data_IF_264515301099
#
_entry.id   IF_264515301099
#
_cell.length_a   1.000
_cell.length_b   1.000
_cell.length_c   1.000
_cell.angle_alpha   90.00
_cell.angle_beta   90.00
_cell.angle_gamma   90.00
#
_symmetry.space_group_name_H-M   'P 1'
#
loop_
_entity.id
_entity.type
_entity.pdbx_description
1 polymer ?
#
# COMPACT_ATOMS: atom_id res chain seq x y z
N UNK A 1 -14.82 7.39 -17.19
CA UNK A 1 -13.14 7.85 -17.78
C UNK A 1 -12.34 6.87 -16.71
N UNK A 2 -11.49 5.63 -17.06
CA UNK A 2 -10.80 4.57 -16.20
C UNK A 2 -9.57 5.97 -15.59
N UNK A 3 -10.23 5.60 -13.92
CA UNK A 3 -9.13 5.95 -13.29
C UNK A 3 -7.79 5.58 -13.43
N UNK A 4 -6.59 6.25 -13.38
CA UNK A 4 -5.44 5.78 -13.59
C UNK A 4 -4.58 5.49 -12.44
N UNK A 5 -4.91 4.01 -12.63
CA UNK A 5 -4.23 3.11 -11.32
C UNK A 5 -2.44 3.85 -10.75
N UNK A 6 -2.00 3.89 -9.48
CA UNK A 6 -0.49 4.03 -9.53
C UNK A 6 -0.51 5.47 -9.41
N UNK A 7 -1.59 6.52 -9.76
CA UNK A 7 -1.01 7.83 -9.62
C UNK A 7 -1.36 8.59 -8.36
N UNK A 8 -0.44 8.77 -7.50
CA UNK A 8 -0.52 9.65 -6.29
C UNK A 8 -1.22 10.85 -6.18
N UNK A 9 -1.95 11.23 -5.47
CA UNK A 9 -3.35 11.78 -4.73
C UNK A 9 -3.32 12.28 -3.58
N UNK A 10 -2.24 12.26 -2.98
CA UNK A 10 -1.47 12.88 -1.96
C UNK A 10 -0.70 13.93 -1.49
N UNK A 11 -0.31 14.86 -1.32
CA UNK A 11 1.06 15.71 -1.15
C UNK A 11 1.92 14.95 -0.65
N UNK A 12 3.15 15.01 -1.29
CA UNK A 12 4.21 13.72 -1.17
C UNK A 12 5.42 15.13 -1.06
N UNK A 13 5.84 15.03 0.24
CA UNK A 13 7.31 15.25 1.10
C UNK A 13 7.93 14.50 0.93
N UNK A 14 8.53 14.61 -0.64
CA UNK A 14 10.13 13.35 -0.86
C UNK A 14 11.28 13.95 -1.00
N UNK A 15 12.13 13.08 0.08
CA UNK A 15 13.48 13.51 0.15
C UNK A 15 14.37 12.32 -0.92
N UNK A 16 15.18 13.07 -2.14
CA UNK A 16 16.01 12.00 -1.85
C UNK A 16 16.78 11.51 -1.35
N UNK A 17 17.37 9.89 -1.51
CA UNK A 17 18.37 9.70 -0.37
C UNK A 17 18.84 8.29 -0.80
N UNK A 18 19.47 7.79 0.62
CA UNK A 18 20.13 6.52 0.18
C UNK A 18 18.89 5.22 0.38
N UNK A 19 18.89 4.50 -0.30
CA UNK A 19 17.86 3.24 -0.08
C UNK A 19 17.53 2.55 1.42
N UNK A 20 16.55 2.47 1.71
CA UNK A 20 16.16 1.59 2.85
C UNK A 20 16.85 0.46 3.33
N UNK A 21 17.61 -0.08 4.27
CA UNK A 21 18.57 -1.28 4.39
C UNK A 21 17.72 -2.23 4.42
N UNK A 22 18.63 -3.49 3.77
CA UNK A 22 18.12 -4.57 3.59
C UNK A 22 17.07 -5.86 4.52
N UNK A 23 18.17 -5.44 5.78
CA UNK A 23 17.27 -6.13 6.80
C UNK A 23 15.64 -5.12 7.23
N UNK A 24 15.28 -3.91 6.29
CA UNK A 24 13.77 -3.23 6.39
C UNK A 24 13.12 -3.77 5.65
N UNK A 25 13.73 -4.07 4.59
CA UNK A 25 12.58 -4.83 3.60
C UNK A 25 12.44 -6.35 3.95
N UNK A 26 13.18 -7.22 4.85
CA UNK A 26 13.55 -8.78 5.16
C UNK A 26 11.77 -9.30 5.00
N UNK A 27 11.66 -9.99 4.60
CA UNK A 27 10.35 -10.77 4.50
C UNK A 27 9.19 -10.51 3.85
N UNK A 28 9.79 -8.86 2.95
CA UNK A 28 8.52 -8.17 1.88
C UNK A 28 8.78 -8.87 0.31
N UNK A 29 9.58 -9.01 0.14
CA UNK A 29 10.25 -9.91 -1.16
C UNK A 29 9.48 -11.40 -1.46
N UNK A 30 9.71 -12.03 -0.46
CA UNK A 30 8.90 -13.62 -0.83
C UNK A 30 7.66 -13.42 -0.52
N UNK A 31 7.21 -12.60 -0.07
CA UNK A 31 5.97 -12.49 0.14
C UNK A 31 5.08 -12.00 -1.38
N UNK A 32 5.96 -10.67 -2.12
CA UNK A 32 5.66 -10.16 -3.26
C UNK A 32 6.22 -11.61 -4.06
N UNK A 33 7.18 -11.78 -4.28
CA UNK A 33 7.05 -13.40 -5.63
C UNK A 33 5.84 -14.20 -5.35
N UNK A 34 5.27 -14.42 -3.87
CA UNK A 34 4.27 -15.44 -4.09
C UNK A 34 2.74 -14.16 -4.06
N UNK A 35 2.50 -13.40 -4.27
CA UNK A 35 1.46 -12.74 -4.78
C UNK A 35 1.57 -12.07 -6.12
N UNK A 36 2.61 -12.51 -6.96
CA UNK A 36 3.18 -11.92 -8.15
C UNK A 36 2.96 -13.05 -9.15
N UNK A 37 3.50 -14.36 -8.17
CA UNK A 37 3.11 -15.83 -8.91
C UNK A 37 1.38 -15.79 -8.66
N UNK A 38 -0.01 -15.48 -8.32
CA UNK A 38 -1.00 -15.36 -8.06
C UNK A 38 -1.78 -14.14 -9.12
N UNK A 39 -0.50 -13.26 -9.42
CA UNK A 39 -1.74 -12.68 -10.82
C UNK A 39 -2.38 -11.32 -9.59
N UNK A 40 -1.89 -11.20 -8.46
CA UNK A 40 -2.81 -10.04 -7.32
C UNK A 40 -2.02 -9.39 -7.21
N UNK A 41 -0.83 -9.15 -7.63
CA UNK A 41 0.40 -7.66 -7.22
C UNK A 41 0.90 -8.07 -8.92
N UNK A 42 1.51 -6.56 -9.53
CA UNK A 42 2.26 -6.26 -10.53
C UNK A 42 2.14 -5.18 -11.62
N UNK A 43 1.86 -6.00 -13.02
CA UNK A 43 1.83 -5.11 -14.07
C UNK A 43 1.34 -6.12 -15.13
N UNK A 44 0.11 -5.55 -15.67
CA UNK A 44 -0.71 -6.39 -17.23
C UNK A 44 -1.61 -5.26 -17.99
N UNK A 45 -0.59 -5.75 -19.02
CA UNK A 45 -1.04 -4.66 -20.42
C UNK A 45 -2.89 -4.86 -20.25
N UNK A 46 -3.42 -6.14 -20.03
CA UNK A 46 -4.65 -6.69 -20.33
C UNK A 46 -5.53 -4.83 -18.72
N UNK A 47 -5.16 -4.73 -17.50
CA UNK A 47 -5.25 -4.33 -16.66
C UNK A 47 -5.21 -2.65 -16.30
N UNK A 48 -5.92 -2.05 -16.00
CA UNK A 48 -5.70 -0.60 -15.78
C UNK A 48 -4.57 0.07 -16.72
N UNK A 49 -4.60 -0.33 -17.98
CA UNK A 49 -3.79 -0.03 -19.04
C UNK A 49 -2.59 0.14 -19.02
N UNK A 50 -2.58 -1.24 -18.58
CA UNK A 50 -0.83 -1.23 -18.54
C UNK A 50 -0.17 -0.77 -17.32
N UNK A 51 -0.47 -0.13 -16.43
CA UNK A 51 0.08 0.43 -15.27
C UNK A 51 0.11 -0.90 -13.80
N UNK A 52 1.15 -0.64 -13.49
CA UNK A 52 1.71 -1.60 -11.98
C UNK A 52 0.03 -1.39 -11.38
N UNK A 53 -0.13 -2.21 -10.53
CA UNK A 53 -1.08 -2.44 -9.14
C UNK A 53 -0.56 -3.91 -8.69
N UNK A 54 -1.05 -3.15 -6.91
CA UNK A 54 -0.92 -3.41 -5.58
C UNK A 54 0.50 -3.51 -5.01
N UNK A 55 0.65 -3.28 -3.77
CA UNK A 55 1.52 -2.76 -3.12
C UNK A 55 1.90 -3.66 -1.59
N UNK A 56 3.24 -3.34 -1.15
CA UNK A 56 3.53 -4.19 0.45
C UNK A 56 4.27 -3.26 1.06
N UNK A 57 3.83 -3.10 2.42
CA UNK A 57 4.69 -2.22 3.04
C UNK A 57 4.90 -2.88 4.44
N UNK A 58 5.94 -3.02 5.05
CA UNK A 58 6.45 -3.26 6.62
C UNK A 58 6.79 -2.60 7.29
N UNK A 59 6.04 -2.23 8.82
CA UNK A 59 6.17 -1.15 9.86
C UNK A 59 7.81 -1.26 10.14
N UNK A 60 7.94 -0.18 10.64
CA UNK A 60 9.76 0.20 10.93
C UNK A 60 9.76 -0.48 12.42
N UNK A 61 10.49 -0.51 12.86
CA UNK A 61 10.83 -1.80 14.18
C UNK A 61 10.89 -0.41 15.27
N UNK A 62 11.33 0.75 14.78
CA UNK A 62 11.17 2.10 16.07
C UNK A 62 9.64 2.51 16.45
N UNK A 63 9.60 2.84 17.45
CA UNK A 63 8.13 3.52 17.90
C UNK A 63 7.79 4.80 17.06
N UNK A 64 6.56 5.18 15.98
CA UNK A 64 6.38 5.90 15.26
C UNK A 64 5.58 5.63 14.11
N UNK A 65 4.99 6.40 12.92
CA UNK A 65 3.92 6.89 11.86
C UNK A 65 5.35 6.21 10.75
N UNK A 66 6.30 5.08 11.38
CA UNK A 66 7.49 4.62 9.70
C UNK A 66 7.16 3.46 9.68
N UNK A 67 7.39 3.75 8.38
CA UNK A 67 7.34 2.17 7.38
C UNK A 67 8.10 2.40 6.52
N UNK A 68 8.33 1.25 5.74
CA UNK A 68 8.84 0.52 4.38
C UNK A 68 8.34 0.24 3.42
N UNK A 69 7.97 0.94 2.13
CA UNK A 69 6.98 0.27 1.63
C UNK A 69 7.01 0.11 -0.23
N UNK A 70 7.16 -0.44 -1.09
CA UNK A 70 7.14 -0.82 -2.13
C UNK A 70 6.96 0.60 -2.84
N UNK A 71 8.20 0.93 -3.99
CA UNK A 71 7.91 2.17 -4.80
C UNK A 71 6.91 2.42 -5.73
N UNK A 72 6.86 4.00 -6.06
CA UNK A 72 5.73 3.62 -7.56
C UNK A 72 6.36 3.04 -8.73
N UNK A 73 5.50 2.58 -9.40
CA UNK A 73 5.79 2.30 -10.49
C UNK A 73 6.92 0.74 -10.40
N UNK A 74 6.84 0.12 -9.67
CA UNK A 74 7.91 -1.04 -9.70
C UNK A 74 7.28 -2.21 -9.82
N UNK A 75 5.82 -2.05 -10.83
CA UNK A 75 5.18 -3.14 -10.69
C UNK A 75 5.67 -4.45 -11.74
N UNK A 76 5.98 -4.07 -12.88
CA UNK A 76 6.74 -4.75 -13.98
C UNK A 76 8.13 -5.26 -13.23
N UNK A 77 8.85 -5.15 -12.05
CA UNK A 77 9.83 -5.70 -12.38
C UNK A 77 9.89 -7.05 -11.51
N UNK A 78 10.79 -8.23 -11.81
CA UNK A 78 10.39 -9.41 -11.13
C UNK A 78 10.92 -9.22 -9.32
N UNK A 79 11.70 -8.59 -9.34
CA UNK A 79 12.25 -8.92 -8.19
C UNK A 79 12.74 -7.40 -7.80
N UNK A 80 12.14 -6.92 -6.42
CA UNK A 80 12.88 -5.66 -5.71
C UNK A 80 14.39 -5.49 -5.08
N UNK A 81 15.20 -4.77 -5.48
CA UNK A 81 16.32 -4.79 -4.47
C UNK A 81 15.62 -3.43 -3.22
N UNK A 82 16.27 -3.35 -2.84
CA UNK A 82 16.16 -1.73 -1.23
C UNK A 82 15.94 -0.48 -2.35
N UNK A 83 16.41 0.06 -3.15
CA UNK A 83 16.81 0.87 -4.22
C UNK A 83 15.03 1.04 -4.35
N UNK A 84 14.16 0.03 -4.82
CA UNK A 84 12.85 -0.02 -5.54
C UNK A 84 11.80 -0.21 -4.29
N UNK A 85 12.15 0.58 -2.83
CA UNK A 85 11.28 0.94 -1.69
C UNK A 85 11.54 2.32 -1.39
N UNK A 86 10.88 2.43 -0.70
CA UNK A 86 11.20 4.16 0.14
C UNK A 86 10.55 3.80 1.70
N UNK A 87 10.90 4.57 2.43
CA UNK A 87 10.86 4.57 3.75
C UNK A 87 9.79 6.15 3.89
N UNK A 88 9.05 5.77 4.17
CA UNK A 88 7.72 6.61 4.59
C UNK A 88 8.17 7.03 6.59
N UNK A 89 8.77 8.24 5.94
CA UNK A 89 8.94 9.32 7.88
C UNK A 89 7.85 9.20 8.42
N UNK A 90 6.88 9.79 7.82
CA UNK A 90 5.64 10.12 8.12
C UNK A 90 4.03 10.72 7.42
N UNK A 91 2.97 10.81 8.02
CA UNK A 91 1.56 11.01 7.74
C UNK A 91 1.10 11.12 8.20
N UNK A 92 0.02 12.25 7.83
CA UNK A 92 -1.23 12.74 7.63
C UNK A 92 -2.14 12.42 7.26
N UNK A 93 -3.09 11.51 7.60
CA UNK A 93 -4.69 11.76 6.74
C UNK A 93 -5.48 13.13 6.55
N UNK A 94 -5.84 13.30 7.59
CA UNK A 94 -6.32 15.21 7.22
C UNK A 94 -5.81 16.17 6.58
N UNK A 95 -4.01 16.27 6.47
CA UNK A 95 -3.64 16.88 5.16
C UNK A 95 -3.51 16.29 4.15
N UNK A 96 -3.68 14.85 3.66
CA UNK A 96 -4.11 13.87 2.56
C UNK A 96 -2.30 14.55 2.40
N UNK A 97 -1.39 14.00 3.27
CA UNK A 97 0.18 13.86 2.77
C UNK A 97 1.10 12.58 3.66
N UNK A 98 2.21 12.72 2.64
CA UNK A 98 3.03 11.91 3.33
C UNK A 98 4.63 12.36 3.06
N UNK A 99 5.02 11.93 3.96
CA UNK A 99 6.53 11.87 3.90
C UNK A 99 7.60 11.16 3.61
N UNK A 100 8.54 10.88 2.91
CA UNK A 100 8.99 10.01 2.60
C UNK A 100 10.56 10.15 2.02
N UNK A 101 11.47 9.03 2.09
CA UNK A 101 12.97 9.17 2.01
C UNK A 101 13.13 8.19 0.61
N UNK A 102 13.85 8.05 -0.06
CA UNK A 102 14.31 6.80 -1.06
C UNK A 102 15.21 6.87 -1.71
N UNK A 103 15.25 6.11 -3.27
CA UNK A 103 15.73 6.57 -4.44
C UNK A 103 14.53 6.62 -4.97
N UNK A 104 13.31 5.87 -5.06
CA UNK A 104 12.06 5.90 -5.74
C UNK A 104 10.83 6.43 -4.80
N UNK A 105 10.35 7.23 -4.87
CA UNK A 105 9.19 7.49 -4.28
C UNK A 105 7.86 6.50 -3.80
N UNK A 106 7.23 6.51 -2.78
CA UNK A 106 6.86 5.65 -2.54
C UNK A 106 5.41 5.19 -2.81
N UNK A 107 4.94 4.30 -2.75
CA UNK A 107 3.16 3.82 -3.47
C UNK A 107 2.28 5.05 -3.23
N UNK A 108 1.14 4.79 -4.03
CA UNK A 108 0.02 5.85 -4.31
C UNK A 108 -0.73 5.44 -3.19
N UNK A 109 -0.62 4.57 -2.64
CA UNK A 109 -1.83 4.03 -1.74
C UNK A 109 -0.92 4.22 -0.30
N UNK A 110 0.40 4.74 0.09
CA UNK A 110 1.04 4.97 1.24
C UNK A 110 0.09 5.49 2.35
N UNK A 111 -0.87 6.58 2.15
CA UNK A 111 -1.37 7.14 3.17
C UNK A 111 -1.93 6.00 3.71
N UNK A 112 -2.87 4.97 3.09
CA UNK A 112 -3.76 3.75 3.46
C UNK A 112 -3.10 3.18 4.02
N UNK A 113 -1.63 2.65 4.12
CA UNK A 113 -1.13 2.13 5.16
C UNK A 113 -0.86 2.14 6.33
N UNK A 114 -0.11 3.51 6.08
CA UNK A 114 -0.17 4.09 7.36
C UNK A 114 -1.07 4.35 8.27
N UNK A 115 -2.28 4.50 7.58
CA UNK A 115 -3.55 5.19 8.51
C UNK A 115 -3.96 3.17 9.38
N UNK A 116 -3.31 2.15 8.08
CA UNK A 116 -3.84 0.78 8.74
C UNK A 116 -3.21 0.41 10.04
N UNK A 117 -1.38 0.78 9.82
CA UNK A 117 -0.69 0.99 10.90
C UNK A 117 -0.83 1.84 12.18
N UNK A 118 -1.65 2.77 12.22
CA UNK A 118 -2.01 3.30 13.56
C UNK A 118 -3.61 3.31 14.29
N UNK A 119 -4.36 2.69 13.39
CA UNK A 119 -5.94 1.53 13.29
C UNK A 119 -5.46 0.32 14.24
N UNK A 120 -4.18 -0.84 13.73
CA UNK A 120 -3.78 -1.61 14.06
C UNK A 120 -2.34 -1.58 14.57
N UNK A 121 -2.14 -1.38 15.89
CA UNK A 121 -1.09 -1.10 16.58
C UNK A 121 -0.21 -3.07 16.33
N UNK A 122 -0.71 -3.61 16.53
CA UNK A 122 -0.28 -5.32 16.22
C UNK A 122 0.58 -5.41 14.82
N UNK A 123 -0.16 -4.49 13.61
CA UNK A 123 0.02 -5.40 12.47
C UNK A 123 1.66 -4.64 12.11
N UNK A 124 2.09 -5.95 11.21
CA UNK A 124 3.67 -5.78 11.08
C UNK A 124 3.79 -5.95 9.39
N UNK A 125 3.34 -5.73 8.63
CA UNK A 125 2.83 -5.88 7.45
C UNK A 125 1.51 -5.70 6.80
N UNK A 126 1.61 -4.94 5.75
CA UNK A 126 0.39 -4.28 4.55
C UNK A 126 0.26 -4.65 3.92
N UNK A 127 -0.52 -5.65 2.76
CA UNK A 127 -0.68 -5.66 1.71
C UNK A 127 -1.78 -5.62 1.32
N UNK A 128 -1.59 -4.61 -0.01
CA UNK A 128 -2.50 -4.24 -0.83
C UNK A 128 -2.21 -5.06 -2.14
N UNK A 129 -3.54 -5.50 -2.79
CA UNK A 129 -3.71 -6.83 -3.85
C UNK A 129 -4.75 -6.53 -4.62
N UNK A 130 -5.05 -6.82 -5.72
CA UNK A 130 -5.94 -6.67 -6.55
C UNK A 130 -6.61 -7.82 -6.94
N UNK A 131 -7.69 -8.50 -6.47
CA UNK A 131 -7.82 -9.83 -6.89
C UNK A 131 -9.22 -9.99 -7.71
N UNK A 132 -9.47 -9.78 -9.09
CA UNK A 132 -11.04 -10.15 -9.27
C UNK A 132 -11.28 -10.65 -8.94
N UNK A 133 -11.31 -12.06 -8.90
CA UNK A 133 -12.10 -13.10 -8.17
C UNK A 133 -12.29 -12.85 -6.88
N UNK A 134 -11.91 -12.55 -5.61
CA UNK A 134 -12.29 -11.91 -4.49
C UNK A 134 -13.29 -11.01 -4.47
N UNK A 135 -13.32 -9.95 -5.27
CA UNK A 135 -13.69 -8.90 -5.30
C UNK A 135 -15.24 -9.29 -6.06
N UNK A 136 -15.30 -10.13 -7.08
CA UNK A 136 -16.88 -10.74 -7.54
C UNK A 136 -17.35 -11.66 -6.30
N UNK A 137 -17.06 -12.23 -5.58
CA UNK A 137 -16.80 -12.77 -4.22
C UNK A 137 -16.97 -12.38 -3.19
N UNK A 138 -16.88 -11.01 -2.90
CA UNK A 138 -16.72 -10.24 -1.59
C UNK A 138 -18.06 -10.60 -0.73
N UNK A 139 -19.64 -10.25 -1.59
CA UNK A 139 -20.32 -10.90 -0.71
C UNK A 139 -20.79 -12.10 -0.16
N UNK A 140 -20.32 -13.54 -1.00
CA UNK A 140 -20.39 -14.75 -0.98
C UNK A 140 -19.66 -14.62 0.29
N UNK A 141 -18.87 -14.16 0.33
CA UNK A 141 -17.59 -14.63 1.50
C UNK A 141 -17.73 -14.13 2.53
N UNK A 142 -18.92 -12.79 3.00
CA UNK A 142 -19.57 -12.05 3.66
C UNK A 142 -17.94 -10.93 3.88
N UNK A 143 -17.31 -10.58 3.15
CA UNK A 143 -16.42 -9.65 3.35
C UNK A 143 -16.90 -8.22 3.69
N UNK A 144 -16.33 -7.01 4.10
CA UNK A 144 -16.62 -6.13 4.32
C UNK A 144 -15.63 -5.34 3.23
N UNK A 145 -16.74 -4.15 2.26
CA UNK A 145 -16.75 -3.77 1.19
C UNK A 145 -16.76 -2.28 1.54
N UNK A 146 -15.82 -1.42 1.47
CA UNK A 146 -15.29 0.16 1.39
C UNK A 146 -16.79 1.01 0.16
N UNK A 147 -17.39 1.87 0.97
CA UNK A 147 -18.19 2.74 -0.35
C UNK A 147 -17.42 2.95 -1.63
N UNK A 148 -17.99 2.70 -3.10
CA UNK A 148 -17.23 2.66 -4.06
C UNK A 148 -17.24 4.02 -4.78
N UNK A 149 -17.87 4.96 -3.96
CA UNK A 149 -17.21 6.65 -3.86
C UNK A 149 -16.32 7.18 -3.59
N UNK A 150 -15.81 6.44 -2.41
CA UNK A 150 -14.32 6.79 -1.83
C UNK A 150 -13.31 6.18 -2.48
N UNK A 151 -12.55 7.51 -3.04
CA UNK A 151 -11.40 7.18 -4.28
C UNK A 151 -10.52 6.77 -3.54
N UNK A 152 -9.50 6.18 -4.29
CA UNK A 152 -8.26 5.58 -3.68
C UNK A 152 -7.24 6.70 -3.28
N UNK A 153 -6.60 6.33 -2.13
CA UNK A 153 -5.18 7.47 -2.18
C UNK A 153 -5.38 8.80 -1.40
N UNK A 154 -7.32 8.74 -0.96
CA UNK A 154 -7.98 10.09 -0.08
C UNK A 154 -8.02 9.59 1.19
N UNK A 155 -8.32 10.60 1.43
CA UNK A 155 -8.73 10.86 3.10
C UNK A 155 -10.27 9.83 3.40
N UNK A 156 -11.32 10.22 2.06
CA UNK A 156 -12.60 9.07 2.39
C UNK A 156 -12.13 7.62 2.07
N UNK A 157 -11.14 7.35 1.58
CA UNK A 157 -10.31 6.00 1.73
C UNK A 157 -10.06 5.34 3.35
N UNK A 158 -9.36 6.23 3.45
CA UNK A 158 -8.87 6.04 5.15
C UNK A 158 -10.24 6.32 6.06
N UNK A 159 -11.22 7.16 5.49
CA UNK A 159 -12.31 6.69 6.79
C UNK A 159 -12.91 5.39 6.58
N UNK A 160 -12.97 5.07 5.14
CA UNK A 160 -13.45 3.87 4.88
C UNK A 160 -12.94 2.52 5.45
N UNK A 161 -11.87 2.34 5.23
CA UNK A 161 -10.78 1.43 5.66
C UNK A 161 -10.77 1.63 7.51
N UNK A 162 -10.98 2.50 8.10
CA UNK A 162 -11.71 2.84 9.64
C UNK A 162 -13.00 2.02 10.08
N UNK A 163 -13.75 2.37 9.19
CA UNK A 163 -15.31 2.32 9.53
C UNK A 163 -15.21 0.70 9.20
N UNK A 164 -14.84 -0.02 8.26
CA UNK A 164 -14.09 -1.92 8.32
C UNK A 164 -13.73 -2.17 9.31
N UNK A 165 -12.52 -1.73 9.51
CA UNK A 165 -11.89 -2.06 11.24
C UNK A 165 -11.97 -1.88 12.53
N UNK A 166 -13.24 -1.34 12.51
CA UNK A 166 -13.63 -1.24 13.84
C UNK A 166 -14.73 -1.74 13.92
N UNK A 167 -16.15 -2.12 13.04
CA UNK A 167 -16.66 -2.94 12.80
C UNK A 167 -16.31 -4.41 13.30
N UNK A 168 -15.42 -4.97 13.42
CA UNK A 168 -14.59 -6.31 13.46
C UNK A 168 -13.62 -6.27 14.70
N UNK A 169 -14.12 -5.94 16.28
CA UNK A 169 -13.17 -5.75 17.36
C UNK A 169 -12.24 -7.19 18.06
N UNK A 170 -12.77 -8.14 16.96
CA UNK A 170 -11.55 -9.24 16.80
C UNK A 170 -10.01 -9.47 16.15
N UNK A 171 -10.68 -8.21 15.86
CA UNK A 171 -9.10 -8.22 14.52
C UNK A 171 -8.38 -6.74 14.73
N UNK A 172 -8.67 -6.38 15.94
CA UNK A 172 -7.67 -5.33 16.71
C UNK A 172 -6.72 -5.61 17.36
#
# INVERSE_FOLDING_TARGET
>A
MAEAEGVIKYQLDFTRGDAPPAEAIAGLEPWREKLMARGVIGQDPARYGGYGFGNLSRRWPEAGNRFVITGSQTGELARLGPEHYALVTDFSVPDNRVAATGQTPPSSESLTHGWIYQLCPGAQFVFHVHSPEIWRNADKLGLPVSDPSAAYGTPEMAQEVRNILLKDPQRS
#
